data_IF_238199717996
#
_entry.id   IF_238199717996
#
_cell.length_a   1.000
_cell.length_b   1.000
_cell.length_c   1.000
_cell.angle_alpha   90.00
_cell.angle_beta   90.00
_cell.angle_gamma   90.00
#
_symmetry.space_group_name_H-M   'P 1'
#
loop_
_entity.id
_entity.type
_entity.pdbx_description
1 polymer ?
#
# COMPACT_ATOMS: atom_id res chain seq x y z
N UNK A 1 -40.03 31.59 -20.46
CA UNK A 1 -39.50 30.45 -20.77
C UNK A 1 -38.08 31.05 -21.40
N UNK A 2 -37.11 30.74 -21.05
CA UNK A 2 -36.29 29.10 -20.48
C UNK A 2 -35.65 30.08 -19.40
N UNK A 3 -35.27 29.61 -17.97
CA UNK A 3 -34.02 29.46 -16.91
C UNK A 3 -33.34 28.57 -17.52
N UNK A 4 -31.94 28.78 -17.86
CA UNK A 4 -31.34 27.49 -18.39
C UNK A 4 -30.36 27.21 -16.77
N UNK A 5 -30.73 26.00 -17.01
CA UNK A 5 -30.34 25.19 -15.88
C UNK A 5 -28.31 24.67 -16.39
N UNK A 6 -27.83 24.98 -14.46
CA UNK A 6 -27.00 24.28 -13.96
C UNK A 6 -25.84 23.78 -14.79
N UNK A 7 -24.50 24.28 -14.33
CA UNK A 7 -23.54 23.54 -14.50
C UNK A 7 -22.82 23.73 -13.30
N UNK A 8 -23.37 22.60 -12.24
CA UNK A 8 -22.57 22.18 -10.58
C UNK A 8 -21.67 21.83 -11.68
N UNK A 9 -20.37 22.21 -11.27
CA UNK A 9 -18.92 21.85 -11.10
C UNK A 9 -19.00 20.55 -10.02
N UNK A 10 -19.18 19.96 -10.49
CA UNK A 10 -18.84 18.72 -9.47
C UNK A 10 -17.61 18.18 -9.05
N UNK A 11 -16.40 19.24 -7.93
CA UNK A 11 -14.90 19.21 -7.98
C UNK A 11 -15.12 17.25 -7.84
N UNK A 12 -14.12 17.06 -8.34
CA UNK A 12 -14.30 15.31 -8.33
C UNK A 12 -13.17 15.26 -7.08
N UNK A 13 -14.10 15.02 -5.72
CA UNK A 13 -13.74 14.84 -4.16
C UNK A 13 -12.46 13.40 -4.63
N UNK A 14 -11.07 13.86 -4.63
CA UNK A 14 -10.06 12.83 -4.76
C UNK A 14 -10.04 12.37 -3.15
N UNK A 15 -10.24 11.47 -2.97
CA UNK A 15 -10.70 10.33 -1.84
C UNK A 15 -9.05 9.55 -1.70
N UNK A 16 -8.63 9.62 -0.19
CA UNK A 16 -7.43 9.14 0.32
C UNK A 16 -7.28 7.71 -0.56
N UNK A 17 -8.19 7.15 -0.48
CA UNK A 17 -7.90 6.02 -1.56
C UNK A 17 -7.48 5.94 -2.67
N UNK A 18 -8.19 7.21 -3.57
CA UNK A 18 -7.85 7.10 -4.92
C UNK A 18 -6.53 8.01 -5.23
N UNK A 19 -5.69 8.33 -3.97
CA UNK A 19 -4.33 8.56 -3.46
C UNK A 19 -3.59 7.52 -3.51
N UNK A 20 -3.88 6.56 -2.73
CA UNK A 20 -3.72 5.11 -3.04
C UNK A 20 -3.18 4.53 -3.81
N UNK A 21 -4.53 4.34 -4.44
CA UNK A 21 -4.86 3.82 -5.54
C UNK A 21 -4.04 4.28 -6.60
N UNK A 22 -3.45 5.26 -6.69
CA UNK A 22 -2.92 6.82 -7.55
C UNK A 22 -1.27 6.22 -7.55
N UNK A 23 -1.08 5.65 -5.97
CA UNK A 23 0.32 5.09 -5.94
C UNK A 23 0.50 3.98 -6.30
N UNK A 24 -0.31 3.16 -5.98
CA UNK A 24 -0.23 1.58 -6.57
C UNK A 24 -0.12 1.68 -8.05
N UNK A 25 -1.14 2.58 -8.77
CA UNK A 25 -1.21 2.59 -10.12
C UNK A 25 0.32 2.30 -11.31
N UNK A 26 0.81 3.81 -10.53
CA UNK A 26 1.92 4.37 -10.90
C UNK A 26 3.39 4.13 -10.83
N UNK A 27 3.29 3.41 -9.31
CA UNK A 27 4.66 2.67 -8.65
C UNK A 27 5.32 2.09 -9.67
N UNK A 28 6.57 2.17 -9.73
CA UNK A 28 7.84 0.98 -9.87
C UNK A 28 7.63 -0.37 -9.58
N UNK A 29 7.23 -0.98 -10.71
CA UNK A 29 7.60 -2.33 -10.19
C UNK A 29 8.29 -3.30 -10.12
N UNK A 30 9.24 -3.62 -8.85
CA UNK A 30 10.80 -3.67 -8.47
C UNK A 30 10.72 -5.48 -7.77
N UNK A 31 10.38 -6.56 -8.91
CA UNK A 31 10.33 -7.76 -8.30
C UNK A 31 8.85 -8.29 -7.65
N UNK A 32 8.76 -8.23 -6.39
CA UNK A 32 7.50 -8.58 -6.02
C UNK A 32 7.36 -7.22 -5.48
N UNK A 33 7.32 -6.09 -5.37
CA UNK A 33 7.17 -5.12 -4.79
C UNK A 33 6.86 -3.80 -5.68
N UNK A 34 5.73 -3.28 -5.35
CA UNK A 34 5.38 -1.83 -5.84
C UNK A 34 5.61 -0.71 -5.11
N UNK A 35 7.07 0.39 -5.90
CA UNK A 35 7.59 1.33 -5.15
C UNK A 35 6.84 2.88 -5.30
N UNK A 36 6.30 3.51 -4.65
CA UNK A 36 6.20 5.14 -4.96
C UNK A 36 6.99 6.31 -4.25
N UNK A 37 7.90 6.46 -4.84
CA UNK A 37 8.76 7.96 -4.34
C UNK A 37 7.68 8.90 -3.47
N UNK A 38 7.41 9.55 -2.95
CA UNK A 38 7.11 10.49 -2.34
C UNK A 38 7.76 11.46 -2.26
N UNK A 39 8.84 11.90 -2.05
CA UNK A 39 9.72 12.82 -1.96
C UNK A 39 11.09 11.94 -2.10
N UNK A 40 12.44 12.94 -2.12
CA UNK A 40 13.68 12.47 -2.31
C UNK A 40 13.81 11.47 -1.47
N UNK A 41 13.71 11.81 0.08
CA UNK A 41 13.95 10.55 1.24
C UNK A 41 13.04 9.78 1.48
N UNK A 42 11.28 9.61 1.48
CA UNK A 42 10.05 9.08 1.60
C UNK A 42 9.99 8.44 0.11
N UNK A 43 9.33 6.53 0.45
CA UNK A 43 8.80 6.03 -0.27
C UNK A 43 7.72 5.54 0.46
N UNK A 44 7.11 5.06 -0.21
CA UNK A 44 5.40 3.95 0.29
C UNK A 44 6.26 2.75 -0.63
N UNK A 45 6.35 1.64 -0.03
CA UNK A 45 6.64 0.02 -0.86
C UNK A 45 5.17 -0.80 -0.45
N UNK A 46 4.56 -1.25 -1.56
CA UNK A 46 3.72 -2.21 -1.57
C UNK A 46 4.19 -3.70 -1.59
N UNK A 47 4.24 -4.19 -0.77
CA UNK A 47 5.03 -5.77 -0.66
C UNK A 47 4.25 -6.77 -0.78
N UNK A 48 4.54 -7.57 -1.36
CA UNK A 48 3.41 -8.76 -2.27
C UNK A 48 4.43 -10.13 -1.46
N UNK A 49 3.78 -10.63 0.02
CA UNK A 49 4.78 -11.87 0.78
C UNK A 49 3.52 -12.78 0.55
N UNK A 50 3.25 -13.29 -0.51
CA UNK A 50 2.50 -14.31 -0.79
C UNK A 50 3.12 -15.81 -1.66
N UNK A 51 2.08 -16.94 -1.45
CA UNK A 51 3.04 -18.16 -2.50
C UNK A 51 4.52 -18.72 -1.32
N UNK A 52 5.17 -18.51 -2.55
CA UNK A 52 7.02 -18.61 -2.70
C UNK A 52 7.09 -17.32 -1.33
N UNK A 53 6.73 -16.49 -1.90
CA UNK A 53 7.28 -15.42 -0.91
C UNK A 53 6.69 -14.75 0.21
N UNK A 54 5.44 -15.86 0.83
CA UNK A 54 4.82 -15.75 2.08
C UNK A 54 6.15 -16.37 3.41
N UNK A 55 6.14 -15.21 4.18
CA UNK A 55 6.71 -16.08 5.82
C UNK A 55 6.31 -15.78 6.70
N UNK A 56 6.65 -16.22 7.55
CA UNK A 56 5.73 -16.13 8.91
C UNK A 56 5.93 -15.06 9.81
N UNK A 57 4.69 -14.46 10.44
CA UNK A 57 4.83 -13.16 10.98
C UNK A 57 4.31 -13.58 12.37
N UNK A 58 5.72 -14.16 13.44
CA UNK A 58 6.07 -15.10 14.87
C UNK A 58 5.46 -13.95 15.44
N UNK A 59 5.71 -12.57 15.74
CA UNK A 59 4.94 -11.70 16.76
C UNK A 59 3.64 -11.41 16.71
N UNK A 60 2.63 -11.80 15.39
CA UNK A 60 1.40 -12.04 15.62
C UNK A 60 0.54 -13.21 16.12
N UNK A 61 1.78 -14.00 16.12
CA UNK A 61 1.08 -15.65 15.87
C UNK A 61 0.88 -16.87 14.87
N UNK A 62 1.32 -15.92 13.63
CA UNK A 62 1.67 -16.90 12.27
C UNK A 62 3.08 -17.50 12.79
N UNK A 63 3.27 -18.68 13.23
CA UNK A 63 4.17 -19.49 13.15
C UNK A 63 4.58 -19.85 11.72
N UNK A 64 3.38 -20.64 11.16
CA UNK A 64 3.91 -21.08 9.45
C UNK A 64 3.90 -19.80 8.52
N UNK A 65 4.35 -19.93 7.48
CA UNK A 65 4.01 -18.76 6.13
C UNK A 65 2.72 -18.47 5.88
N UNK A 66 2.39 -17.12 5.75
CA UNK A 66 1.22 -16.62 5.98
C UNK A 66 1.03 -15.69 4.74
N UNK A 67 -0.17 -15.51 3.96
CA UNK A 67 -0.11 -15.11 2.46
C UNK A 67 -0.57 -13.55 3.26
N UNK A 68 0.53 -12.40 2.57
CA UNK A 68 0.08 -11.02 3.30
C UNK A 68 -0.08 -10.15 2.35
N UNK A 69 0.08 -8.73 2.37
CA UNK A 69 0.92 -7.43 1.86
C UNK A 69 1.41 -6.95 3.32
N UNK A 70 2.53 -6.09 2.72
CA UNK A 70 2.77 -5.11 3.49
C UNK A 70 2.65 -3.60 2.61
N UNK A 71 2.27 -2.74 3.60
CA UNK A 71 2.31 -1.35 3.11
C UNK A 71 3.29 -0.83 4.27
N UNK A 72 4.43 -0.47 3.50
CA UNK A 72 5.22 0.00 4.18
C UNK A 72 5.74 1.84 3.76
N UNK A 73 6.04 2.18 4.59
CA UNK A 73 6.76 3.56 4.40
C UNK A 73 8.17 3.78 5.10
N UNK A 74 8.77 3.73 4.24
CA UNK A 74 10.60 3.54 4.20
C UNK A 74 10.98 5.60 4.26
N UNK A 75 12.04 5.50 4.76
CA UNK A 75 12.56 6.57 4.72
C UNK A 75 13.91 6.41 4.68
N UNK A 76 14.63 7.44 4.04
CA UNK A 76 16.86 7.02 3.91
C UNK A 76 17.05 7.58 4.97
N UNK A 77 18.06 6.68 5.56
CA UNK A 77 18.81 6.81 6.48
C UNK A 77 19.85 7.95 5.99
N UNK A 78 21.02 8.80 7.17
CA UNK A 78 22.11 9.14 6.66
C UNK A 78 22.86 8.73 5.17
N UNK A 79 23.07 7.41 5.29
CA UNK A 79 23.78 6.99 4.36
C UNK A 79 23.04 6.75 3.27
N UNK A 80 22.11 6.63 2.89
CA UNK A 80 21.53 6.82 1.53
C UNK A 80 20.37 5.26 1.35
N UNK A 81 20.30 4.59 2.77
CA UNK A 81 19.95 3.52 2.19
C UNK A 81 18.41 3.30 2.74
N UNK A 82 17.14 2.64 2.20
CA UNK A 82 16.18 2.78 2.22
C UNK A 82 15.99 2.31 3.97
N UNK A 83 15.35 2.52 4.87
CA UNK A 83 14.53 1.48 5.93
C UNK A 83 13.13 1.88 6.15
N UNK A 84 12.27 0.57 6.71
CA UNK A 84 10.86 0.79 6.90
C UNK A 84 10.71 1.44 8.13
N UNK A 85 9.86 2.59 8.62
CA UNK A 85 9.42 3.24 9.83
C UNK A 85 8.20 3.00 10.04
N UNK A 86 7.52 2.79 9.01
CA UNK A 86 6.16 1.99 9.62
C UNK A 86 5.78 1.13 8.63
N UNK A 87 5.71 0.18 9.17
CA UNK A 87 5.19 -1.51 8.07
C UNK A 87 3.08 -1.74 8.67
N UNK A 88 2.45 -1.89 7.69
CA UNK A 88 0.57 -2.13 8.20
C UNK A 88 0.71 -3.33 7.10
N UNK A 89 0.13 -4.40 8.03
CA UNK A 89 0.41 -5.73 7.53
C UNK A 89 -1.19 -6.05 6.64
N UNK A 90 -1.67 -6.65 6.05
CA UNK A 90 -2.76 -7.18 5.70
C UNK A 90 -2.67 -8.54 5.23
N UNK A 91 -3.14 -9.26 6.19
CA UNK A 91 -3.55 -11.41 5.92
C UNK A 91 -4.75 -11.24 5.10
N UNK A 92 -4.66 -12.22 4.47
CA UNK A 92 -6.14 -12.96 3.44
C UNK A 92 -5.88 -14.36 4.08
N UNK A 93 -7.05 -14.82 3.67
CA UNK A 93 -7.66 -15.75 3.15
C UNK A 93 -7.51 -16.25 1.46
N UNK A 94 -7.35 -17.82 1.64
CA UNK A 94 -7.30 -17.94 -0.18
C UNK A 94 -8.37 -17.86 -1.15
N UNK A 95 -9.58 -16.95 -0.71
CA UNK A 95 -10.50 -16.12 -1.17
C UNK A 95 -10.43 -14.78 -1.71
N UNK A 96 -9.13 -14.21 -0.74
CA UNK A 96 -8.53 -12.96 -1.02
C UNK A 96 -9.74 -12.44 0.49
N UNK A 97 -10.40 -12.86 1.14
CA UNK A 97 -10.95 -12.18 2.09
C UNK A 97 -10.04 -11.69 3.34
N UNK A 98 -10.12 -10.36 3.59
CA UNK A 98 -9.04 -9.76 5.05
C UNK A 98 -9.56 -10.92 6.18
N UNK A 99 -8.51 -11.63 6.84
CA UNK A 99 -8.86 -12.34 8.09
C UNK A 99 -8.02 -11.45 9.44
N UNK A 100 -6.93 -10.30 9.23
CA UNK A 100 -6.41 -9.97 9.86
C UNK A 100 -5.56 -8.69 9.77
N UNK A 101 -5.42 -7.62 10.28
CA UNK A 101 -4.31 -6.49 10.09
C UNK A 101 -3.78 -6.16 11.23
N UNK A 102 -3.02 -5.23 11.07
CA UNK A 102 -1.63 -4.47 12.01
C UNK A 102 -0.84 -4.47 11.98
N UNK A 103 -0.35 -3.65 12.49
CA UNK A 103 1.07 -2.38 12.62
C UNK A 103 2.25 -3.24 12.84
#
# INVERSE_FOLDING_TARGET
MKSSNILLQQGIRNTKLDDIKTLIKNGEVNGKNIISEIDENTQIVFRNDTGINAHPVKPKGYIDPVDHYNVEIQTKTPAGKWKSKWSYHIVFDDKGNIINTFD
#
